data_IF_275133799249
#
_entry.id   IF_275133799249
#
_cell.length_a   1.000
_cell.length_b   1.000
_cell.length_c   1.000
_cell.angle_alpha   90.00
_cell.angle_beta   90.00
_cell.angle_gamma   90.00
#
_symmetry.space_group_name_H-M   'P 1'
#
loop_
_entity.id
_entity.type
_entity.pdbx_description
1 polymer ?
#
# COMPACT_ATOMS: atom_id res chain seq x y z
N UNK A 1 8.34 11.82 9.24
CA UNK A 1 9.64 12.77 8.34
C UNK A 1 10.83 11.42 8.57
N UNK A 2 10.92 10.75 7.66
CA UNK A 2 12.39 9.83 7.34
C UNK A 2 13.49 10.55 6.84
N UNK A 3 14.50 10.74 8.12
CA UNK A 3 15.32 11.27 7.65
C UNK A 3 15.77 10.57 6.27
N UNK A 4 16.61 11.68 5.32
CA UNK A 4 17.57 10.18 4.10
C UNK A 4 18.46 8.77 4.79
N UNK A 5 18.52 9.12 5.83
CA UNK A 5 19.36 7.53 6.85
C UNK A 5 18.80 5.97 6.74
N UNK A 6 18.68 5.34 5.60
CA UNK A 6 19.08 4.02 5.62
C UNK A 6 19.01 3.23 7.31
N UNK A 7 17.48 3.49 7.77
CA UNK A 7 16.92 2.50 8.50
C UNK A 7 17.58 0.69 8.08
N UNK A 8 18.85 0.55 7.68
CA UNK A 8 19.06 -0.84 7.43
C UNK A 8 18.71 -2.05 7.98
N UNK A 9 18.64 -1.81 9.58
CA UNK A 9 18.33 -3.27 10.34
C UNK A 9 16.33 -3.20 10.48
N UNK A 10 15.98 -2.44 10.64
CA UNK A 10 14.76 -2.32 10.74
C UNK A 10 14.20 -3.48 9.42
N UNK A 11 13.38 -4.40 9.87
CA UNK A 11 12.90 -5.58 8.94
C UNK A 11 11.11 -5.66 8.77
N UNK A 12 10.60 -4.84 9.92
CA UNK A 12 9.09 -5.10 10.36
C UNK A 12 8.84 -3.70 10.40
N UNK A 13 7.29 -2.86 9.96
CA UNK A 13 6.92 -2.02 10.34
C UNK A 13 5.55 -2.27 10.29
N UNK A 14 4.72 -1.58 12.04
CA UNK A 14 3.38 -1.48 11.79
C UNK A 14 2.80 -0.19 11.70
N UNK A 15 2.12 0.30 10.83
CA UNK A 15 1.33 1.08 10.65
C UNK A 15 -0.23 1.32 11.25
N UNK A 16 -0.40 2.23 11.80
CA UNK A 16 -1.77 2.37 12.26
C UNK A 16 -1.97 4.16 11.77
N UNK A 17 -3.45 4.13 11.41
CA UNK A 17 -3.72 5.22 10.58
C UNK A 17 -4.93 5.72 11.14
N UNK A 18 -4.60 7.37 11.79
CA UNK A 18 -5.90 7.86 11.52
C UNK A 18 -6.84 8.88 10.50
N UNK A 19 -5.31 9.04 9.32
CA UNK A 19 -5.09 9.43 8.44
C UNK A 19 -4.86 9.21 6.78
N UNK A 20 -5.52 8.53 6.46
CA UNK A 20 -5.08 7.26 5.28
C UNK A 20 -3.55 8.18 4.48
N UNK A 21 -2.26 7.64 4.36
CA UNK A 21 -1.22 7.58 3.88
C UNK A 21 -1.67 7.45 2.37
N UNK A 22 -0.83 8.46 1.79
CA UNK A 22 -0.53 8.55 0.47
C UNK A 22 0.66 8.02 -0.58
N UNK A 23 0.55 7.77 -1.59
CA UNK A 23 1.49 6.86 -2.50
C UNK A 23 2.87 7.41 -2.35
N UNK A 24 3.17 8.81 -1.63
CA UNK A 24 4.21 9.16 -1.60
C UNK A 24 5.18 9.04 -0.33
N UNK A 25 4.19 8.86 0.38
CA UNK A 25 4.14 8.04 2.05
C UNK A 25 4.83 6.63 1.81
N UNK A 26 4.36 5.82 0.78
CA UNK A 26 5.06 4.43 0.40
C UNK A 26 6.35 4.34 0.17
N UNK A 27 6.50 5.30 -1.06
CA UNK A 27 7.93 5.70 -1.91
C UNK A 27 9.14 6.06 -0.88
N UNK A 28 8.68 6.94 0.06
CA UNK A 28 9.53 7.55 1.05
C UNK A 28 9.91 6.24 1.62
N UNK A 29 9.13 5.26 2.23
CA UNK A 29 9.03 4.24 3.44
C UNK A 29 10.03 2.99 2.38
N UNK A 30 9.84 2.97 1.37
CA UNK A 30 10.26 1.86 0.23
C UNK A 30 12.09 2.70 0.65
N UNK A 31 12.13 4.08 0.40
CA UNK A 31 13.63 4.27 0.42
C UNK A 31 14.56 4.18 1.82
N UNK A 32 13.49 4.74 2.59
CA UNK A 32 14.03 3.92 3.90
C UNK A 32 14.39 2.80 4.75
N UNK A 33 13.53 2.48 4.12
CA UNK A 33 13.73 0.55 5.00
C UNK A 33 13.81 -0.60 3.68
N UNK A 34 15.35 -0.76 2.96
CA UNK A 34 15.27 -1.39 1.97
C UNK A 34 15.47 -2.40 2.34
N UNK A 35 15.58 -2.98 3.52
CA UNK A 35 15.28 -4.48 4.02
C UNK A 35 13.93 -5.21 4.65
N UNK A 36 12.86 -4.07 4.40
CA UNK A 36 11.53 -3.97 4.71
C UNK A 36 10.66 -5.77 4.17
N UNK A 37 10.86 -6.26 5.86
CA UNK A 37 10.30 -8.08 5.67
C UNK A 37 9.04 -8.28 5.25
N UNK A 38 8.20 -7.31 6.68
CA UNK A 38 6.75 -7.36 7.51
C UNK A 38 6.02 -5.67 7.37
N UNK A 39 5.17 -5.75 6.57
CA UNK A 39 4.29 -4.70 6.57
C UNK A 39 2.82 -4.98 6.88
N UNK A 40 2.57 -4.50 8.92
CA UNK A 40 1.45 -4.77 8.58
C UNK A 40 0.27 -3.17 8.97
N UNK A 41 -0.65 -2.80 8.16
CA UNK A 41 -1.30 -1.68 8.03
C UNK A 41 -3.07 -2.31 8.75
N UNK A 42 -2.74 -1.16 9.90
CA UNK A 42 -4.67 -0.69 10.46
C UNK A 42 -4.68 0.29 10.29
N UNK A 43 -6.06 0.73 9.41
CA UNK A 43 -6.91 2.05 9.55
C UNK A 43 -8.51 1.44 9.26
N UNK A 44 -9.22 2.62 10.44
CA UNK A 44 -11.11 2.54 10.66
C UNK A 44 -11.45 3.46 9.09
N UNK A 45 -10.57 4.05 8.77
CA UNK A 45 -11.55 5.49 8.67
C UNK A 45 -10.95 5.32 6.75
N UNK A 46 -12.13 5.42 5.67
CA UNK A 46 -11.36 5.99 4.45
C UNK A 46 -10.64 7.29 4.29
N UNK A 47 -9.96 7.07 3.08
CA UNK A 47 -9.16 8.05 2.50
C UNK A 47 -10.29 9.53 2.24
N UNK A 48 -10.49 10.26 3.40
CA UNK A 48 -11.16 11.47 2.83
C UNK A 48 -10.19 12.27 1.97
N UNK A 49 -10.78 13.03 0.82
CA UNK A 49 -9.60 13.70 0.08
C UNK A 49 -8.82 12.94 -0.11
N UNK A 50 -9.08 11.69 -1.20
CA UNK A 50 -8.50 11.25 -1.86
C UNK A 50 -8.01 12.20 -2.96
N UNK A 51 -6.40 12.77 -2.99
CA UNK A 51 -6.00 13.49 -4.32
C UNK A 51 -6.00 12.11 -5.16
N UNK A 52 -6.40 11.28 -5.20
CA UNK A 52 -5.87 10.50 -6.14
C UNK A 52 -7.51 10.29 -7.39
N UNK A 53 -8.41 10.40 -6.48
CA UNK A 53 -9.53 10.88 -7.97
C UNK A 53 -9.88 11.66 -8.44
N UNK A 54 -9.30 11.41 -9.83
CA UNK A 54 -9.43 12.01 -11.17
C UNK A 54 -8.07 12.38 -10.77
N UNK A 55 -7.05 11.71 -12.08
CA UNK A 55 -6.10 12.37 -12.54
C UNK A 55 -5.23 13.67 -12.34
N UNK A 56 -4.65 13.28 -11.28
CA UNK A 56 -3.18 14.38 -11.18
C UNK A 56 -2.82 14.19 -11.77
N UNK A 57 -2.08 14.59 -12.80
CA UNK A 57 -1.12 14.74 -13.95
C UNK A 57 0.31 14.88 -13.12
N UNK A 58 0.50 15.00 -11.96
CA UNK A 58 1.38 15.15 -10.88
C UNK A 58 1.77 13.64 -10.58
N UNK A 59 0.96 12.92 -10.28
CA UNK A 59 1.07 11.81 -10.00
C UNK A 59 1.31 10.72 -10.69
N UNK A 60 0.94 10.69 -11.83
CA UNK A 60 1.29 9.65 -12.98
C UNK A 60 2.53 9.61 -13.15
N UNK A 61 3.57 10.73 -12.44
CA UNK A 61 4.76 10.51 -12.45
C UNK A 61 5.37 10.05 -11.54
N UNK A 62 4.44 9.67 -10.17
CA UNK A 62 5.37 9.05 -9.45
C UNK A 62 5.86 7.64 -9.60
N UNK A 63 7.04 6.97 -8.94
CA UNK A 63 7.90 6.04 -9.63
C UNK A 63 6.97 5.21 -8.71
N UNK A 64 6.95 3.36 -9.43
CA UNK A 64 6.82 2.54 -8.53
C UNK A 64 7.20 1.99 -7.61
N UNK A 65 6.63 1.43 -6.29
CA UNK A 65 7.17 1.40 -5.26
C UNK A 65 7.45 0.46 -5.06
N UNK A 66 8.64 -0.38 -4.55
CA UNK A 66 9.82 -1.80 -4.80
C UNK A 66 9.81 -2.39 -3.53
N UNK A 67 8.87 -3.14 -2.77
CA UNK A 67 9.24 -3.96 -1.67
C UNK A 67 10.27 -5.25 -2.35
N UNK A 68 10.94 -4.99 -2.99
CA UNK A 68 11.54 -6.28 -2.94
C UNK A 68 11.82 -7.37 -1.70
N UNK A 69 12.11 -7.19 -0.70
CA UNK A 69 12.21 -8.10 0.69
C UNK A 69 11.10 -8.41 1.25
N UNK A 70 9.85 -7.64 0.68
CA UNK A 70 8.29 -7.80 1.27
C UNK A 70 8.07 -9.70 1.47
N UNK A 71 8.09 -9.86 2.82
CA UNK A 71 7.45 -11.12 2.73
C UNK A 71 6.03 -11.30 3.20
N UNK A 72 5.72 -10.64 3.82
CA UNK A 72 4.41 -10.30 4.70
C UNK A 72 3.91 -9.48 4.62
N UNK A 73 2.43 -9.25 3.97
CA UNK A 73 1.67 -8.13 4.09
C UNK A 73 0.04 -8.07 4.35
N UNK A 74 0.32 -7.74 5.33
CA UNK A 74 -1.02 -7.35 6.55
C UNK A 74 -2.31 -6.41 6.42
N UNK A 75 -3.08 -6.70 6.09
CA UNK A 75 -4.35 -5.35 6.04
C UNK A 75 -5.59 -6.06 6.20
N UNK A 76 -5.50 -7.02 8.08
CA UNK A 76 -7.16 -7.79 8.20
C UNK A 76 -8.08 -6.42 8.74
N UNK A 77 -7.53 -5.69 8.73
CA UNK A 77 -8.10 -4.09 9.15
C UNK A 77 -8.16 -2.73 8.56
N UNK A 78 -7.96 -2.83 7.35
CA UNK A 78 -8.07 -2.04 6.85
C UNK A 78 -8.99 -1.09 6.20
N UNK A 79 -9.47 0.38 5.75
CA UNK A 79 -10.13 0.33 4.46
C UNK A 79 -9.55 0.08 2.55
N UNK A 80 -10.64 -0.39 2.44
CA UNK A 80 -10.71 -0.99 1.08
C UNK A 80 -9.36 -0.43 -0.06
N UNK A 81 -8.97 1.01 0.35
CA UNK A 81 -7.92 2.45 -0.47
C UNK A 81 -6.70 1.46 -0.28
N UNK A 82 -6.64 0.99 0.38
CA UNK A 82 -5.00 0.14 0.88
C UNK A 82 -5.41 -0.91 0.53
N UNK A 83 -6.34 -1.74 0.13
CA UNK A 83 -6.00 -2.75 -1.29
C UNK A 83 -6.12 -2.34 -2.57
N UNK A 84 -6.98 -1.53 -2.77
CA UNK A 84 -6.42 -0.74 -3.88
C UNK A 84 -4.97 -0.49 -4.47
N UNK A 85 -4.81 0.32 -3.58
CA UNK A 85 -2.84 0.40 -3.50
C UNK A 85 -2.21 -0.46 -3.69
N UNK A 86 -2.31 -1.53 -2.92
CA UNK A 86 -1.06 -2.84 -3.23
C UNK A 86 -1.80 -3.65 -4.25
N UNK A 87 -3.01 -4.03 -4.70
CA UNK A 87 -3.24 -5.50 -5.24
C UNK A 87 -3.36 -5.05 -6.34
N UNK A 88 -4.31 -3.49 -6.61
CA UNK A 88 -4.87 -3.29 -7.93
C UNK A 88 -4.33 -2.31 -8.99
N UNK A 89 -3.49 -1.43 -7.87
CA UNK A 89 -3.39 -0.56 -8.96
C UNK A 89 -1.49 -0.80 -9.05
N UNK A 90 -1.22 -0.57 -10.41
CA UNK A 90 0.24 -0.98 -11.03
C UNK A 90 1.37 0.26 -10.02
N UNK A 91 0.94 0.60 -9.04
CA UNK A 91 1.82 1.36 -8.43
C UNK A 91 2.74 1.13 -7.59
N UNK A 92 2.41 -0.16 -7.16
CA UNK A 92 3.04 -1.36 -6.06
C UNK A 92 3.78 -2.31 -6.43
N UNK A 93 4.47 -2.73 -6.56
CA UNK A 93 5.14 -3.78 -6.98
C UNK A 93 5.74 -4.50 -5.72
N UNK A 94 4.76 -5.82 -5.53
CA UNK A 94 5.18 -6.85 -4.45
C UNK A 94 5.78 -8.17 -4.93
N UNK A 95 6.31 -8.69 -4.70
CA UNK A 95 6.96 -10.12 -4.73
C UNK A 95 6.41 -10.82 -4.72
N UNK A 96 6.75 -12.15 -5.63
CA UNK A 96 5.36 -13.25 -5.81
C UNK A 96 5.66 -14.24 -4.71
N UNK A 97 6.47 -14.13 -3.59
CA UNK A 97 6.09 -14.48 -2.60
C UNK A 97 5.62 -14.50 -1.38
N UNK A 98 4.48 -13.08 -1.24
CA UNK A 98 4.43 -12.54 -0.09
C UNK A 98 3.18 -13.03 0.47
N UNK A 99 3.21 -13.53 1.78
CA UNK A 99 2.00 -13.83 2.15
C UNK A 99 1.26 -12.65 2.51
N UNK A 100 0.03 -12.80 2.20
CA UNK A 100 -1.23 -11.93 2.01
C UNK A 100 -2.01 -12.14 3.07
N UNK A 101 -1.83 -11.08 4.36
CA UNK A 101 -3.25 -11.61 4.89
C UNK A 101 -4.22 -10.58 5.07
N UNK A 102 -5.37 -10.73 4.65
CA UNK A 102 -6.29 -9.76 4.28
C UNK A 102 -7.65 -10.12 4.64
N UNK A 103 -8.39 -9.47 4.88
CA UNK A 103 -10.28 -10.04 4.47
C UNK A 103 -10.92 -10.67 3.35
N UNK A 104 -11.38 -11.73 3.08
CA UNK A 104 -12.10 -12.27 2.47
C UNK A 104 -12.90 -11.38 1.75
N UNK A 105 -13.89 -10.31 2.48
CA UNK A 105 -14.90 -9.31 2.53
C UNK A 105 -14.19 -8.35 1.73
N UNK A 106 -13.52 -7.69 2.01
CA UNK A 106 -12.21 -6.67 1.72
C UNK A 106 -11.87 -6.96 0.14
N UNK A 107 -11.44 -8.09 0.19
CA UNK A 107 -11.00 -8.63 -0.91
C UNK A 107 -11.46 -9.18 -1.98
N UNK A 108 -12.77 -9.27 -1.92
CA UNK A 108 -14.33 -9.99 -2.81
C UNK A 108 -14.40 -8.27 -3.35
N UNK A 109 -14.87 -7.53 -2.55
CA UNK A 109 -14.93 -6.22 -3.16
C UNK A 109 -14.61 -5.45 -4.32
N UNK A 110 -13.31 -5.19 -3.95
CA UNK A 110 -11.89 -5.11 -4.71
C UNK A 110 -11.66 -5.61 -6.27
N UNK A 111 -11.79 -7.36 -6.16
CA UNK A 111 -11.24 -7.70 -6.87
C UNK A 111 -12.55 -8.49 -8.00
N UNK A 112 -14.09 -8.29 -7.45
CA UNK A 112 -15.26 -9.14 -8.32
C UNK A 112 -15.53 -7.80 -8.49
N UNK A 113 -16.11 -7.02 -7.85
CA UNK A 113 -17.13 -5.80 -8.32
C UNK A 113 -16.45 -5.01 -9.15
N UNK A 114 -15.46 -5.06 -9.22
CA UNK A 114 -14.11 -4.23 -10.09
C UNK A 114 -14.21 -4.77 -11.37
N UNK A 115 -14.72 -5.53 -11.65
CA UNK A 115 -15.13 -6.58 -12.89
C UNK A 115 -16.35 -6.60 -13.39
N UNK A 116 -17.23 -6.18 -13.06
CA UNK A 116 -18.56 -5.47 -13.41
C UNK A 116 -18.71 -4.37 -14.39
N UNK A 117 -17.93 -3.41 -14.27
CA UNK A 117 -17.07 -1.95 -15.18
C UNK A 117 -16.85 -2.36 -16.64
N UNK A 118 -16.24 -3.41 -16.94
CA UNK A 118 -15.99 -3.63 -17.68
C UNK A 118 -16.14 -4.34 -19.29
N UNK A 119 -17.67 -3.54 -19.58
CA UNK A 119 -18.11 -4.34 -20.61
C UNK A 119 -19.08 -2.92 -21.59
#
# INVERSE_FOLDING_TARGET
NFSDELFKCVRQISLFDEKPFEHEFFLRMEKSFPFLENISIHNFQPQNNKSCTESNKDNQYLSIVKYTYLTNLSLIKVHDDYIEQFLVYTKVSLPNNVHLNISYESLKRELIEGNEYEF
#
